data_IF_011106194966
#
_entry.id   IF_011106194966
#
_cell.length_a   1.000
_cell.length_b   1.000
_cell.length_c   1.000
_cell.angle_alpha   90.00
_cell.angle_beta   90.00
_cell.angle_gamma   90.00
#
_symmetry.space_group_name_H-M   'P 1'
#
loop_
_entity.id
_entity.type
_entity.pdbx_description
1 polymer ?
#
# COMPACT_ATOMS: atom_id res chain seq x y z
N UNK A 1 -16.14 7.78 -50.49
CA UNK A 1 -15.04 8.63 -49.72
C UNK A 1 -15.14 8.35 -48.49
N UNK A 2 -15.17 7.62 -47.75
CA UNK A 2 -15.52 7.54 -46.50
C UNK A 2 -14.06 7.44 -45.67
N UNK A 3 -13.67 9.02 -44.97
CA UNK A 3 -12.54 8.98 -44.15
C UNK A 3 -12.55 8.40 -42.80
N UNK A 4 -12.04 7.52 -42.27
CA UNK A 4 -11.84 6.97 -41.38
C UNK A 4 -11.06 7.88 -40.15
N UNK A 5 -11.81 8.51 -39.17
CA UNK A 5 -10.95 9.40 -38.16
C UNK A 5 -9.22 8.81 -37.87
N UNK A 6 -8.79 9.60 -37.98
CA UNK A 6 -7.36 8.97 -37.01
C UNK A 6 -7.90 9.06 -35.74
N UNK A 7 -7.75 7.84 -35.33
CA UNK A 7 -7.25 7.64 -33.85
C UNK A 7 -6.24 8.72 -33.43
N UNK A 8 -6.00 9.77 -32.76
CA UNK A 8 -4.53 10.65 -32.34
C UNK A 8 -4.75 9.36 -31.15
N UNK A 9 -3.20 8.85 -31.55
CA UNK A 9 -2.57 8.23 -30.02
C UNK A 9 -2.60 9.18 -28.56
N UNK A 10 -2.76 8.86 -27.83
CA UNK A 10 -3.30 9.43 -26.27
C UNK A 10 -1.61 9.49 -26.03
N UNK A 11 -1.17 10.80 -25.57
CA UNK A 11 -0.01 11.11 -25.69
C UNK A 11 0.45 10.61 -24.30
N UNK A 12 1.43 10.00 -24.01
CA UNK A 12 1.60 9.41 -22.47
C UNK A 12 2.11 10.58 -22.00
N UNK A 13 1.25 10.65 -20.99
CA UNK A 13 2.13 11.59 -20.10
C UNK A 13 2.84 10.78 -18.70
N UNK A 14 4.34 11.67 -19.27
CA UNK A 14 5.35 11.47 -18.82
C UNK A 14 5.70 12.18 -17.74
N UNK A 15 5.94 12.09 -16.08
CA UNK A 15 6.65 12.48 -15.40
C UNK A 15 7.92 13.22 -15.63
N UNK A 16 8.09 14.34 -15.31
CA UNK A 16 9.48 15.22 -15.23
C UNK A 16 10.13 14.54 -13.87
N UNK A 17 11.48 14.45 -14.01
CA UNK A 17 12.09 14.58 -12.92
C UNK A 17 11.71 15.20 -11.71
N UNK A 18 11.43 16.28 -12.32
CA UNK A 18 11.00 18.02 -11.13
C UNK A 18 9.92 17.29 -10.52
N UNK A 19 9.10 17.18 -11.23
CA UNK A 19 7.54 16.55 -10.63
C UNK A 19 7.47 15.05 -9.68
N UNK A 20 8.48 14.02 -10.07
CA UNK A 20 9.13 13.17 -9.64
C UNK A 20 9.74 13.14 -7.98
N UNK A 21 10.76 14.65 -7.85
CA UNK A 21 10.87 14.83 -6.31
C UNK A 21 9.83 15.56 -5.86
N UNK A 22 9.09 16.33 -6.21
CA UNK A 22 7.99 16.71 -5.30
C UNK A 22 6.56 16.00 -4.97
N UNK A 23 6.24 15.11 -6.05
CA UNK A 23 5.88 13.71 -5.67
C UNK A 23 6.40 13.07 -4.56
N UNK A 24 7.56 12.86 -4.23
CA UNK A 24 8.64 12.47 -3.21
C UNK A 24 8.60 13.02 -1.71
N UNK A 25 8.20 13.83 -1.86
CA UNK A 25 8.04 14.89 -0.82
C UNK A 25 7.42 14.57 0.15
N UNK A 26 6.03 14.35 -0.41
CA UNK A 26 4.61 14.44 0.08
C UNK A 26 4.66 12.96 1.12
N UNK A 27 5.57 11.84 0.62
CA UNK A 27 5.60 10.69 1.46
C UNK A 27 6.81 10.39 2.58
N UNK A 28 7.78 11.09 2.11
CA UNK A 28 8.70 11.63 3.24
C UNK A 28 8.52 12.56 4.44
N UNK A 29 7.71 13.09 3.84
CA UNK A 29 7.26 14.12 5.29
C UNK A 29 6.48 13.47 5.96
N UNK A 30 5.73 12.38 5.65
CA UNK A 30 4.60 12.00 6.72
C UNK A 30 4.52 10.87 7.11
N UNK A 31 5.93 10.07 6.63
CA UNK A 31 5.50 8.40 7.10
C UNK A 31 6.01 8.67 7.90
N UNK A 32 6.73 9.02 9.04
CA UNK A 32 7.45 8.85 10.30
C UNK A 32 6.57 9.57 11.30
N UNK A 33 5.54 10.37 10.82
CA UNK A 33 5.26 11.07 11.48
C UNK A 33 4.12 10.75 12.07
N UNK A 34 4.07 10.15 13.34
CA UNK A 34 2.94 9.27 14.38
C UNK A 34 1.44 9.84 14.84
N UNK A 35 2.04 10.94 15.07
CA UNK A 35 0.33 12.31 14.99
C UNK A 35 0.39 13.39 14.11
N UNK A 36 -1.19 13.73 13.52
CA UNK A 36 -2.30 13.32 14.13
C UNK A 36 -2.30 11.81 13.39
N UNK A 37 -3.20 10.63 13.94
CA UNK A 37 -3.47 9.70 13.81
C UNK A 37 -4.72 8.94 13.59
N UNK A 38 -5.30 7.98 12.81
CA UNK A 38 -6.61 7.69 12.81
C UNK A 38 -6.65 6.12 12.78
N UNK A 39 -6.74 5.22 14.13
CA UNK A 39 -5.87 4.30 14.08
C UNK A 39 -7.24 3.29 13.60
N UNK A 40 -8.59 3.55 13.47
CA UNK A 40 -9.63 2.51 12.92
C UNK A 40 -9.42 1.25 13.51
N UNK A 41 -8.88 1.22 14.58
CA UNK A 41 -8.86 -0.60 15.29
C UNK A 41 -10.12 -0.59 15.99
N UNK A 42 -10.62 -1.99 16.25
CA UNK A 42 -11.49 -2.52 17.45
C UNK A 42 -10.86 -2.85 18.80
N UNK A 43 -11.03 -2.34 19.72
CA UNK A 43 -10.46 -3.04 20.99
C UNK A 43 -11.04 -4.20 21.74
N UNK A 44 -10.82 -5.23 22.04
CA UNK A 44 -11.73 -5.91 22.75
C UNK A 44 -11.71 -5.99 23.97
N UNK A 45 -10.07 -5.04 24.74
CA UNK A 45 -9.87 -4.76 25.86
C UNK A 45 -8.97 -3.67 25.93
N UNK A 46 -8.77 -3.25 27.43
CA UNK A 46 -7.66 -2.34 27.02
C UNK A 46 -6.53 -2.12 26.89
N UNK A 47 -6.11 -3.54 26.92
CA UNK A 47 -4.63 -3.41 27.02
C UNK A 47 -3.97 -3.78 25.39
N UNK A 48 -5.16 -3.40 24.20
CA UNK A 48 -5.21 -2.56 23.06
C UNK A 48 -4.63 -1.47 22.89
N UNK A 49 -4.77 -0.51 23.85
CA UNK A 49 -4.26 0.49 23.46
C UNK A 49 -3.12 0.85 23.80
N UNK A 50 -2.30 0.88 22.56
CA UNK A 50 -1.33 1.30 22.45
C UNK A 50 -0.73 2.18 21.35
N UNK A 51 0.42 3.20 21.19
CA UNK A 51 0.75 4.33 19.93
C UNK A 51 0.75 3.53 18.85
N UNK A 52 0.37 3.82 17.42
CA UNK A 52 0.21 3.58 16.36
C UNK A 52 1.06 2.74 15.64
N UNK A 53 2.91 3.32 16.16
CA UNK A 53 4.08 2.81 15.94
C UNK A 53 4.38 1.57 16.42
N UNK A 54 3.65 1.45 17.76
CA UNK A 54 4.12 0.04 18.20
C UNK A 54 3.34 -1.05 17.57
N UNK A 55 1.60 -0.40 17.24
CA UNK A 55 0.52 -1.46 16.86
C UNK A 55 0.98 -1.55 15.37
N UNK A 56 1.20 -0.73 14.54
CA UNK A 56 1.85 -0.46 12.98
C UNK A 56 3.19 -0.54 12.72
N UNK A 57 4.00 -1.18 13.08
CA UNK A 57 5.55 -0.40 13.01
C UNK A 57 5.73 0.03 11.36
N UNK A 58 5.34 -0.59 10.75
CA UNK A 58 5.48 -0.27 8.95
C UNK A 58 4.44 0.55 8.46
N UNK A 59 3.17 1.01 9.16
CA UNK A 59 2.62 1.78 8.32
C UNK A 59 1.51 2.19 9.32
N UNK A 60 2.19 3.11 10.37
CA UNK A 60 1.79 4.29 11.84
C UNK A 60 2.20 5.19 11.20
N UNK A 61 2.51 5.94 10.11
CA UNK A 61 2.65 7.35 9.48
C UNK A 61 1.54 7.62 8.50
N UNK A 62 1.32 8.73 8.02
CA UNK A 62 0.42 9.49 6.97
C UNK A 62 -0.87 9.37 7.26
N UNK A 63 -1.01 9.36 8.68
CA UNK A 63 -2.38 10.11 9.52
C UNK A 63 -3.58 8.57 9.33
N UNK A 64 -3.24 7.60 8.59
CA UNK A 64 -3.84 6.21 8.81
C UNK A 64 -2.78 5.45 8.11
N UNK A 65 -3.37 3.77 8.44
CA UNK A 65 -2.37 2.66 7.99
C UNK A 65 -2.64 2.80 6.48
N UNK A 66 -4.17 2.61 5.96
CA UNK A 66 -4.20 2.60 4.07
C UNK A 66 -3.26 3.98 3.53
N UNK A 67 -2.95 4.63 4.07
CA UNK A 67 -2.74 6.41 3.52
C UNK A 67 -0.80 6.02 3.89
N UNK A 68 -0.18 4.98 4.83
CA UNK A 68 0.81 4.39 4.70
C UNK A 68 1.09 3.59 3.71
N UNK A 69 0.72 2.82 3.73
CA UNK A 69 0.29 2.12 2.56
C UNK A 69 0.72 2.72 1.19
N UNK A 70 -0.31 3.36 0.56
CA UNK A 70 0.19 4.69 -0.43
C UNK A 70 1.11 5.11 -0.46
N UNK A 71 1.98 5.55 0.52
CA UNK A 71 2.93 6.34 0.70
C UNK A 71 4.46 5.47 0.35
N UNK A 72 4.15 3.87 0.61
CA UNK A 72 5.07 3.53 0.51
C UNK A 72 5.21 2.77 -1.43
N UNK A 73 3.93 2.34 -1.54
CA UNK A 73 3.61 2.11 -2.99
C UNK A 73 4.28 3.33 -3.71
N UNK A 74 3.96 4.82 -3.19
CA UNK A 74 4.19 5.81 -4.14
C UNK A 74 5.94 5.97 -4.66
N UNK A 75 6.25 5.47 -2.83
CA UNK A 75 8.11 5.50 -3.15
C UNK A 75 8.61 4.68 -4.06
N UNK A 76 7.60 3.28 -3.96
CA UNK A 76 8.35 2.10 -4.86
C UNK A 76 8.34 2.62 -6.33
N UNK A 77 7.31 2.57 -6.54
CA UNK A 77 7.02 3.62 -8.07
C UNK A 77 7.88 4.63 -8.54
N UNK A 78 7.71 5.26 -7.36
CA UNK A 78 8.90 6.48 -7.91
C UNK A 78 10.67 5.95 -8.24
N UNK A 79 10.51 5.39 -7.48
CA UNK A 79 12.35 4.42 -7.44
C UNK A 79 12.52 4.14 -8.90
N UNK A 80 11.31 3.14 -9.40
CA UNK A 80 11.17 2.33 -10.36
C UNK A 80 11.55 2.94 -11.80
N UNK A 81 10.92 4.46 -12.06
CA UNK A 81 10.89 4.82 -12.24
C UNK A 81 11.60 5.72 -12.96
N UNK A 82 12.47 6.04 -11.81
CA UNK A 82 13.57 7.17 -11.26
C UNK A 82 14.76 6.50 -10.37
N UNK A 83 15.59 5.78 -10.73
CA UNK A 83 16.44 5.46 -9.60
C UNK A 83 17.13 6.06 -9.37
N UNK A 84 17.68 7.49 -9.86
CA UNK A 84 18.57 8.19 -9.94
C UNK A 84 18.44 9.51 -9.36
N UNK A 85 16.46 9.19 -8.78
CA UNK A 85 16.22 10.28 -7.95
C UNK A 85 16.72 11.20 -6.87
N UNK A 86 16.78 12.38 -7.08
CA UNK A 86 17.73 13.49 -6.07
C UNK A 86 17.71 12.35 -3.81
N UNK A 87 16.24 12.41 -4.18
CA UNK A 87 15.65 11.87 -2.92
C UNK A 87 16.00 9.83 -2.90
N UNK A 88 16.67 9.01 -3.94
CA UNK A 88 16.36 7.59 -4.08
C UNK A 88 17.05 7.16 -2.47
N UNK A 89 17.91 8.14 -2.26
CA UNK A 89 18.71 7.35 -0.94
C UNK A 89 17.75 7.36 0.53
N UNK A 90 17.17 8.24 0.96
CA UNK A 90 16.11 8.19 1.34
C UNK A 90 15.16 7.43 1.64
N UNK A 91 14.35 7.90 0.22
CA UNK A 91 13.43 6.67 -0.03
C UNK A 91 14.28 5.41 0.49
N UNK A 92 14.91 4.95 -0.15
CA UNK A 92 15.46 3.04 -0.24
C UNK A 92 15.73 2.91 1.43
N UNK A 93 16.36 3.74 2.03
CA UNK A 93 16.90 3.40 3.59
C UNK A 93 15.52 3.65 4.62
N UNK A 94 14.25 4.45 3.58
CA UNK A 94 12.73 4.40 4.75
C UNK A 94 12.25 3.27 4.20
N UNK A 95 12.37 2.48 3.03
CA UNK A 95 11.55 1.51 2.37
C UNK A 95 12.15 0.31 3.26
N UNK A 96 13.40 0.01 3.18
CA UNK A 96 14.15 -0.69 3.95
C UNK A 96 14.02 -1.37 5.35
N UNK A 97 13.97 0.14 6.47
CA UNK A 97 13.83 0.18 7.57
C UNK A 97 12.56 -0.08 7.72
N UNK A 98 11.60 0.34 6.85
CA UNK A 98 10.12 -0.23 7.57
C UNK A 98 9.49 -1.48 6.90
N UNK A 99 9.65 -1.78 5.73
CA UNK A 99 9.60 -3.16 5.31
C UNK A 99 10.36 -4.57 5.75
N UNK A 100 11.35 -4.15 6.61
CA UNK A 100 11.81 -5.11 7.28
C UNK A 100 10.54 -6.21 7.59
N UNK A 101 11.78 -7.41 8.03
CA UNK A 101 10.98 -8.76 8.29
C UNK A 101 10.52 -8.65 10.08
N UNK A 102 10.92 -8.16 10.47
CA UNK A 102 10.86 -8.12 12.22
C UNK A 102 9.00 -7.35 12.16
N UNK A 103 9.20 -5.83 11.40
CA UNK A 103 8.24 -4.42 11.45
C UNK A 103 6.74 -5.85 10.40
N UNK A 104 7.02 -6.41 9.73
CA UNK A 104 6.32 -7.34 8.59
C UNK A 104 5.72 -8.48 9.66
N UNK A 105 6.44 -8.98 10.14
CA UNK A 105 5.80 -10.21 11.24
C UNK A 105 4.82 -9.74 12.45
N UNK A 106 5.30 -8.05 12.69
CA UNK A 106 4.46 -7.35 13.83
C UNK A 106 2.93 -7.19 13.04
N UNK A 107 2.75 -6.73 12.10
CA UNK A 107 1.66 -6.67 11.40
C UNK A 107 1.03 -7.72 11.20
N UNK A 108 1.39 -8.65 11.00
CA UNK A 108 0.56 -10.26 10.65
C UNK A 108 -0.42 -10.46 11.82
N UNK A 109 0.63 -10.39 13.16
CA UNK A 109 0.28 -10.82 14.17
C UNK A 109 -0.69 -9.90 14.59
N UNK A 110 -0.95 -8.44 14.56
CA UNK A 110 -2.40 -7.71 14.68
C UNK A 110 -3.01 -7.91 13.61
N UNK A 111 -3.16 -7.83 12.29
CA UNK A 111 -4.05 -8.72 11.26
C UNK A 111 -4.88 -10.06 12.15
N UNK A 112 -3.78 -10.88 12.69
CA UNK A 112 -4.43 -12.42 12.78
C UNK A 112 -5.52 -12.39 14.50
N UNK A 113 -5.29 -11.22 15.16
CA UNK A 113 -6.32 -10.60 16.03
C UNK A 113 -7.16 -11.04 15.60
N UNK A 114 -8.76 -11.62 16.34
CA UNK A 114 -9.94 -11.58 15.90
C UNK A 114 -10.77 -10.86 15.46
N UNK A 115 -10.60 -10.14 16.74
CA UNK A 115 -11.64 -8.32 16.28
C UNK A 115 -10.68 -7.60 15.25
N UNK A 116 -9.62 -8.02 14.26
CA UNK A 116 -9.42 -7.38 14.06
C UNK A 116 -8.95 -7.61 12.13
N UNK A 117 -10.23 -9.01 12.08
CA UNK A 117 -10.56 -10.30 10.81
C UNK A 117 -10.68 -9.01 9.62
N UNK A 118 -11.69 -7.98 10.09
CA UNK A 118 -12.15 -6.69 9.08
C UNK A 118 -11.31 -5.22 8.76
N UNK A 119 -10.19 -5.50 9.69
CA UNK A 119 -9.09 -4.41 9.79
C UNK A 119 -9.09 -4.19 8.32
N UNK A 120 -9.06 -2.54 8.15
CA UNK A 120 -8.87 -2.05 6.26
C UNK A 120 -9.75 -2.64 5.28
N UNK A 121 -10.42 -3.39 5.61
CA UNK A 121 -10.91 -4.16 4.50
C UNK A 121 -12.33 -2.88 3.73
N UNK A 122 -12.06 -2.73 2.33
CA UNK A 122 -11.59 -3.84 1.20
C UNK A 122 -10.50 -2.89 0.81
N UNK A 123 -10.18 -1.54 1.38
CA UNK A 123 -9.68 -0.26 0.53
C UNK A 123 -7.76 -0.42 0.97
N UNK A 124 -7.97 -1.01 2.30
CA UNK A 124 -6.12 -0.90 2.77
C UNK A 124 -5.34 -2.23 2.04
N UNK A 125 -6.87 -3.39 2.34
CA UNK A 125 -6.14 -4.71 1.50
C UNK A 125 -5.78 -4.56 -0.03
N UNK A 126 -6.63 -3.59 -1.00
CA UNK A 126 -5.71 -3.63 -2.32
C UNK A 126 -4.88 -3.13 -2.41
N UNK A 127 -4.54 -2.02 -1.41
CA UNK A 127 -3.28 -1.52 -1.69
C UNK A 127 -1.84 -1.83 -1.26
N UNK A 128 -1.88 -2.96 -0.12
CA UNK A 128 -1.23 -3.93 0.12
C UNK A 128 -0.96 -4.52 -1.06
N UNK A 129 -1.53 -5.29 -1.47
CA UNK A 129 -1.77 -6.05 -2.77
C UNK A 129 -0.72 -5.12 -4.10
N UNK A 130 -1.17 -4.30 -4.62
CA UNK A 130 -0.83 -2.78 -5.56
C UNK A 130 0.52 -2.94 -4.72
N UNK A 131 0.72 -2.02 -3.54
CA UNK A 131 2.18 -2.37 -3.12
C UNK A 131 3.44 -3.91 -3.61
N UNK A 132 2.97 -4.61 -3.52
CA UNK A 132 3.17 -5.99 -3.33
C UNK A 132 4.26 -6.35 -5.01
N UNK A 133 2.83 -6.16 -5.92
CA UNK A 133 2.79 -6.10 -7.50
C UNK A 133 3.66 -5.04 -8.02
N UNK A 134 3.99 -3.81 -7.87
CA UNK A 134 4.90 -2.98 -7.66
C UNK A 134 5.96 -3.19 -7.40
N UNK A 135 6.70 -3.66 -6.45
CA UNK A 135 7.94 -3.97 -5.92
C UNK A 135 8.01 -5.49 -6.76
N UNK A 136 7.24 -6.84 -6.91
CA UNK A 136 7.67 -7.92 -7.70
C UNK A 136 7.72 -7.52 -9.35
N UNK A 137 7.35 -6.04 -9.99
CA UNK A 137 7.49 -6.10 -10.97
C UNK A 137 9.33 -5.55 -11.48
N UNK A 138 9.50 -4.57 -10.27
CA UNK A 138 10.66 -4.19 -10.50
C UNK A 138 11.70 -4.96 -10.52
N UNK A 139 13.01 -4.86 -11.36
CA UNK A 139 13.70 -5.62 -11.21
C UNK A 139 14.57 -5.15 -10.32
N UNK A 140 15.04 -5.14 -9.18
CA UNK A 140 15.98 -5.15 -8.51
C UNK A 140 16.02 -6.08 -6.94
N UNK A 141 17.63 -5.86 -6.69
CA UNK A 141 17.86 -6.79 -6.13
C UNK A 141 17.18 -6.35 -4.51
N UNK A 142 17.02 -5.20 -4.33
CA UNK A 142 16.44 -4.80 -3.12
C UNK A 142 14.93 -4.93 -3.00
N UNK A 143 14.03 -4.89 -4.56
CA UNK A 143 12.67 -4.99 -3.98
C UNK A 143 12.20 -6.29 -4.33
N UNK A 144 13.29 -7.28 -4.57
CA UNK A 144 13.26 -8.78 -4.21
C UNK A 144 13.00 -9.24 -2.53
N UNK A 145 14.19 -8.51 -2.15
CA UNK A 145 14.14 -8.69 -0.96
C UNK A 145 12.73 -8.05 -0.19
N UNK A 146 12.60 -7.12 -0.26
CA UNK A 146 11.55 -5.94 0.24
C UNK A 146 9.82 -6.73 0.06
N UNK A 147 9.81 -7.48 -1.09
CA UNK A 147 8.83 -8.20 -1.72
C UNK A 147 8.80 -9.52 -0.48
N UNK A 148 9.59 -10.33 -0.74
CA UNK A 148 10.08 -11.93 0.28
C UNK A 148 9.52 -10.79 1.47
N UNK A 149 9.96 -9.85 2.46
CA UNK A 149 9.62 -9.39 3.58
C UNK A 149 7.93 -9.39 4.12
N UNK A 150 7.67 -8.68 2.85
CA UNK A 150 6.56 -7.97 2.91
C UNK A 150 4.89 -9.26 2.54
N UNK A 151 5.80 -10.63 2.07
CA UNK A 151 4.92 -11.85 1.64
C UNK A 151 4.31 -12.56 2.55
N UNK A 152 4.51 -12.36 3.57
CA UNK A 152 3.35 -12.54 4.57
C UNK A 152 2.50 -12.23 5.00
N UNK A 153 2.75 -11.00 4.89
CA UNK A 153 0.95 -10.11 4.83
C UNK A 153 0.38 -9.94 4.14
N UNK A 154 1.17 -9.94 2.63
CA UNK A 154 0.51 -10.24 1.18
C UNK A 154 -0.33 -11.51 1.16
N UNK A 155 0.46 -12.74 1.43
CA UNK A 155 -0.51 -13.68 2.02
C UNK A 155 -1.70 -14.06 2.73
N UNK A 156 -1.61 -13.70 4.18
CA UNK A 156 -2.57 -13.21 4.51
C UNK A 156 -3.79 -12.42 4.36
N UNK A 157 -3.96 -11.24 3.31
CA UNK A 157 -4.75 -10.39 3.22
C UNK A 157 -5.50 -11.12 1.23
N UNK A 158 -4.92 -12.11 0.84
CA UNK A 158 -5.14 -12.95 -0.14
C UNK A 158 -6.32 -13.85 0.73
N UNK A 159 -5.73 -14.61 1.87
CA UNK A 159 -6.66 -15.12 2.83
C UNK A 159 -8.06 -14.70 3.00
N UNK A 160 -8.04 -13.10 3.21
CA UNK A 160 -8.80 -12.46 3.82
C UNK A 160 -9.81 -12.37 2.80
N UNK A 161 -9.21 -11.70 1.47
CA UNK A 161 -10.58 -11.53 0.09
C UNK A 161 -10.82 -13.39 -0.04
N UNK A 162 -10.52 -14.38 -0.09
CA UNK A 162 -11.04 -15.43 -0.18
C UNK A 162 -11.93 -16.02 0.37
N UNK A 163 -12.05 -15.78 1.80
CA UNK A 163 -12.89 -15.75 3.35
C UNK A 163 -14.39 -15.17 3.04
N UNK A 164 -13.84 -13.10 1.94
CA UNK A 164 -14.55 -12.32 2.10
C UNK A 164 -15.91 -12.24 1.14
N UNK A 165 -14.80 -12.79 -0.24
CA UNK A 165 -16.06 -12.07 -1.73
C UNK A 165 -16.65 -13.40 -1.82
N UNK A 166 -16.76 -14.16 -1.43
CA UNK A 166 -18.17 -14.96 -1.59
C UNK A 166 -19.32 -15.38 -0.40
N UNK A 167 -19.40 -14.19 0.34
CA UNK A 167 -20.13 -13.53 0.76
C UNK A 167 -21.08 -12.72 0.49
N UNK A 168 -20.44 -11.72 -0.81
CA UNK A 168 -20.83 -10.90 -1.31
C UNK A 168 -21.96 -10.94 -2.50
N UNK A 169 -22.77 -10.73 -2.60
CA UNK A 169 -24.22 -11.05 -3.15
C UNK A 169 -23.37 -10.20 -4.68
N UNK A 170 -23.19 -9.04 -4.62
CA UNK A 170 -22.39 -8.30 -5.73
C UNK A 170 -21.32 -7.27 -5.39
N UNK A 171 -20.34 -6.47 -6.05
CA UNK A 171 -19.85 -6.06 -5.97
C UNK A 171 -19.69 -4.63 -5.04
N UNK A 172 -19.19 -4.04 -4.33
CA UNK A 172 -19.64 -2.44 -3.93
C UNK A 172 -19.22 -1.76 -4.52
N UNK A 173 -19.72 -0.45 -5.05
CA UNK A 173 -19.67 -0.06 -5.85
C UNK A 173 -19.95 1.72 -5.10
N UNK A 174 -19.48 2.24 -4.17
CA UNK A 174 -19.38 3.27 -3.52
C UNK A 174 -18.09 4.18 -3.81
N UNK A 175 -18.60 5.44 -3.30
CA UNK A 175 -17.36 6.80 -3.28
C UNK A 175 -16.33 6.32 -2.09
N UNK A 176 -16.46 5.14 -1.11
CA UNK A 176 -15.97 5.00 -0.12
C UNK A 176 -14.74 3.73 0.11
N UNK A 177 -14.13 3.78 1.46
CA UNK A 177 -13.33 2.22 1.50
C UNK A 177 -13.72 1.19 1.66
N UNK A 178 -15.56 1.23 1.53
CA UNK A 178 -15.94 -0.22 1.67
C UNK A 178 -16.30 -0.83 0.32
N UNK A 179 -15.70 -0.13 -0.95
CA UNK A 179 -15.65 -0.10 -2.42
C UNK A 179 -14.96 -1.76 -2.89
N UNK A 180 -15.55 -2.53 -2.73
CA UNK A 180 -15.35 -3.75 -2.71
C UNK A 180 -15.04 -3.79 -4.52
N UNK A 181 -15.63 -3.32 -5.58
CA UNK A 181 -15.56 -3.53 -7.02
C UNK A 181 -13.47 -2.74 -6.66
N UNK A 182 -13.10 -1.83 -6.32
CA UNK A 182 -11.98 -1.24 -6.36
C UNK A 182 -10.99 -1.73 -5.98
N UNK A 183 -11.23 -2.56 -4.97
CA UNK A 183 -10.31 -3.10 -4.05
C UNK A 183 -10.34 -4.76 -4.96
N UNK A 184 -11.50 -5.57 -6.11
CA UNK A 184 -11.34 -6.55 -6.92
C UNK A 184 -10.06 -5.98 -7.75
N UNK A 185 -10.30 -5.00 -8.48
CA UNK A 185 -9.52 -4.42 -9.81
C UNK A 185 -8.45 -4.47 -9.28
N UNK A 186 -7.47 -3.74 -7.97
CA UNK A 186 -6.36 -4.52 -7.57
C UNK A 186 -6.02 -5.40 -7.16
N UNK A 187 -6.60 -6.43 -6.84
CA UNK A 187 -6.66 -7.59 -6.09
C UNK A 187 -6.32 -8.42 -7.49
N UNK A 188 -6.91 -7.87 -8.47
CA UNK A 188 -6.97 -8.84 -10.44
C UNK A 188 -5.45 -8.58 -11.02
N UNK A 189 -4.60 -7.57 -10.62
CA UNK A 189 -3.56 -6.59 -11.00
C UNK A 189 -2.50 -8.12 -9.91
N UNK A 190 -2.51 -8.12 -9.08
CA UNK A 190 -1.50 -9.05 -8.52
C UNK A 190 -1.67 -10.44 -8.76
#
# INVERSE_FOLDING_TARGET
>A
LLSAPLLTAQQEVMLSEQQAIDLAQVPLDCIHQEYPNKLNQTLADSSHIEPPSSLHPVFYGCFDWHSSVHAHWSMVSLLKQFPDLKKAEAIKETLQRNLSKENIIAEVEYFKKEHNKSYERTYGWAWVLKLSEELHTWESPMAKELEENLKPLTNLIIERYKEFLPKLNYPIRVGEHTNSAFGISFALDY
#
